data_IF_040798277432
#
_entry.id   IF_040798277432
#
_cell.length_a   1.000
_cell.length_b   1.000
_cell.length_c   1.000
_cell.angle_alpha   90.00
_cell.angle_beta   90.00
_cell.angle_gamma   90.00
#
_symmetry.space_group_name_H-M   'P 1'
#
loop_
_entity.id
_entity.type
_entity.pdbx_description
1 polymer ?
#
# COMPACT_ATOMS: atom_id res chain seq x y z
N UNK A 1 93.64 -3.39 -0.61
CA UNK A 1 93.76 -5.07 -0.05
C UNK A 1 92.74 -6.18 0.03
N UNK A 2 93.19 -6.86 -0.81
CA UNK A 2 92.63 -8.10 -0.63
C UNK A 2 91.28 -8.39 -0.41
N UNK A 3 90.34 -9.14 -1.65
CA UNK A 3 90.92 -10.21 -2.50
C UNK A 3 90.03 -11.22 -1.42
N UNK A 4 88.65 -11.94 -1.96
CA UNK A 4 88.46 -13.43 -2.11
C UNK A 4 87.29 -13.82 -2.58
N UNK A 5 86.39 -13.53 -3.45
CA UNK A 5 86.37 -14.43 -4.28
C UNK A 5 86.01 -16.17 -3.75
N UNK A 6 84.61 -16.91 -4.01
CA UNK A 6 83.89 -17.86 -4.38
C UNK A 6 82.69 -18.14 -4.44
N UNK A 7 82.16 -18.05 -5.84
CA UNK A 7 81.49 -19.49 -6.36
C UNK A 7 80.31 -20.60 -5.85
N UNK A 8 79.56 -20.30 -6.51
CA UNK A 8 78.58 -20.67 -6.79
C UNK A 8 77.69 -21.87 -6.33
N UNK A 9 76.46 -22.29 -5.98
CA UNK A 9 76.38 -23.33 -6.55
C UNK A 9 74.58 -23.14 -7.21
N UNK A 10 73.90 -23.43 -8.39
CA UNK A 10 72.50 -22.74 -8.68
C UNK A 10 72.08 -25.14 -8.26
N UNK A 11 71.10 -24.89 -7.27
CA UNK A 11 70.13 -25.46 -7.28
C UNK A 11 68.71 -25.46 -7.57
N UNK A 12 68.59 -25.11 -9.10
CA UNK A 12 67.03 -25.64 -9.46
C UNK A 12 66.59 -26.29 -8.53
N UNK A 13 65.48 -25.67 -8.63
CA UNK A 13 63.94 -26.60 -7.99
C UNK A 13 63.18 -26.05 -8.40
N UNK A 14 62.72 -27.09 -9.40
CA UNK A 14 61.04 -27.07 -10.30
C UNK A 14 60.33 -27.05 -9.35
N UNK A 15 59.52 -25.90 -9.16
CA UNK A 15 57.73 -26.63 -8.06
C UNK A 15 57.00 -26.55 -9.58
N UNK A 16 56.69 -27.63 -9.75
CA UNK A 16 55.78 -28.26 -10.62
C UNK A 16 54.06 -27.69 -9.85
N UNK A 17 53.87 -26.70 -10.27
CA UNK A 17 52.49 -25.93 -10.15
C UNK A 17 51.72 -26.89 -10.45
N UNK A 18 50.84 -27.46 -9.62
CA UNK A 18 49.83 -28.46 -9.72
C UNK A 18 48.60 -27.55 -10.13
N UNK A 19 47.96 -27.33 -10.89
CA UNK A 19 46.73 -26.61 -11.03
C UNK A 19 45.53 -27.73 -10.39
N UNK A 20 45.19 -27.41 -8.87
CA UNK A 20 44.14 -27.59 -8.90
C UNK A 20 42.77 -27.10 -9.79
N UNK A 21 42.30 -28.32 -10.22
CA UNK A 21 40.84 -28.05 -10.79
C UNK A 21 40.20 -27.51 -9.35
N UNK A 22 39.85 -26.02 -9.50
CA UNK A 22 38.67 -25.93 -8.69
C UNK A 22 37.24 -26.27 -8.91
N UNK A 23 36.80 -27.08 -8.16
CA UNK A 23 35.56 -27.58 -8.69
C UNK A 23 34.77 -26.06 -8.53
N UNK A 24 33.99 -25.93 -10.05
CA UNK A 24 32.91 -25.48 -9.82
C UNK A 24 32.02 -25.26 -8.91
N UNK A 25 32.32 -24.05 -7.92
CA UNK A 25 31.20 -23.54 -6.63
C UNK A 25 30.20 -23.93 -7.52
N UNK A 26 29.40 -24.16 -6.67
CA UNK A 26 27.93 -24.70 -6.69
C UNK A 26 27.30 -22.95 -6.82
N UNK A 27 26.80 -22.48 -8.06
CA UNK A 27 26.30 -21.34 -8.58
C UNK A 27 25.11 -21.67 -7.01
N UNK A 28 24.88 -20.89 -6.41
CA UNK A 28 24.18 -20.54 -5.61
C UNK A 28 22.77 -20.51 -6.04
N UNK A 29 21.66 -21.41 -6.68
CA UNK A 29 21.00 -21.12 -7.88
C UNK A 29 20.03 -20.02 -6.94
N UNK A 30 20.16 -18.56 -7.78
CA UNK A 30 19.35 -17.83 -7.61
C UNK A 30 17.63 -18.45 -7.78
N UNK A 31 17.22 -18.72 -6.57
CA UNK A 31 16.02 -18.84 -6.17
C UNK A 31 14.81 -17.71 -6.73
N UNK A 32 15.18 -17.77 -8.15
CA UNK A 32 13.63 -17.12 -8.61
C UNK A 32 12.57 -16.88 -7.85
N UNK A 33 12.16 -16.29 -7.28
CA UNK A 33 10.77 -16.49 -5.91
C UNK A 33 9.92 -16.45 -6.69
N UNK A 34 9.73 -17.38 -6.58
CA UNK A 34 8.28 -18.20 -7.79
C UNK A 34 7.06 -17.68 -7.43
N UNK A 35 6.08 -16.94 -7.56
CA UNK A 35 5.14 -16.57 -8.03
C UNK A 35 3.91 -17.52 -6.97
N UNK A 36 3.92 -17.09 -5.20
CA UNK A 36 2.85 -17.89 -4.25
C UNK A 36 1.85 -17.83 -5.17
N UNK A 37 1.16 -19.20 -5.02
CA UNK A 37 -0.45 -19.52 -5.26
C UNK A 37 -0.98 -18.05 -4.29
N UNK A 38 -2.27 -17.40 -5.23
CA UNK A 38 -2.80 -16.12 -4.41
C UNK A 38 -3.23 -16.88 -2.84
N UNK A 39 -3.73 -17.78 -2.45
CA UNK A 39 -4.25 -18.47 -1.38
C UNK A 39 -2.97 -18.36 0.04
N UNK A 40 -1.95 -18.62 -1.03
CA UNK A 40 -0.97 -18.89 0.14
C UNK A 40 -0.60 -17.33 0.82
N UNK A 41 0.01 -16.49 -0.79
CA UNK A 41 0.12 -15.15 -0.30
C UNK A 41 -0.70 -14.31 0.23
N UNK A 42 -1.69 -14.91 0.24
CA UNK A 42 -2.92 -13.55 1.31
C UNK A 42 -3.17 -14.56 2.96
N UNK A 43 -2.84 -15.62 2.86
CA UNK A 43 -2.39 -16.24 4.40
C UNK A 43 -0.89 -16.03 4.85
N UNK A 44 -0.07 -15.61 4.13
CA UNK A 44 1.10 -14.92 4.37
C UNK A 44 0.89 -13.39 4.56
N UNK A 45 0.29 -12.90 3.89
CA UNK A 45 -0.38 -11.26 4.27
C UNK A 45 -0.99 -10.98 5.44
N UNK A 46 -1.55 -11.92 5.94
CA UNK A 46 -2.25 -12.32 7.35
C UNK A 46 -1.58 -12.48 8.42
N UNK A 47 -0.40 -13.08 8.45
CA UNK A 47 0.36 -13.10 9.42
C UNK A 47 0.62 -12.33 10.17
N UNK A 48 0.36 -12.32 11.80
CA UNK A 48 0.89 -11.23 12.77
C UNK A 48 -0.65 -9.74 12.53
N UNK A 49 -1.64 -10.00 11.79
CA UNK A 49 -2.38 -8.97 11.92
C UNK A 49 -3.52 -9.73 12.84
N UNK A 50 -4.01 -8.87 13.33
CA UNK A 50 -5.40 -8.98 14.26
C UNK A 50 -6.76 -10.03 12.94
N UNK A 51 -7.31 -10.81 13.37
CA UNK A 51 -8.78 -10.76 12.56
C UNK A 51 -9.33 -9.69 12.59
N UNK A 52 -10.10 -9.48 11.06
CA UNK A 52 -11.37 -8.21 10.94
C UNK A 52 -12.16 -8.66 10.50
N UNK A 53 -13.53 -8.78 11.04
CA UNK A 53 -14.52 -9.38 10.28
C UNK A 53 -15.42 -7.85 10.18
N UNK A 54 -15.18 -7.27 10.84
CA UNK A 54 -16.15 -5.71 10.84
C UNK A 54 -15.12 -4.73 10.44
N UNK A 55 -15.86 -3.19 10.17
CA UNK A 55 -15.11 -2.01 9.67
C UNK A 55 -14.71 -1.54 10.90
N UNK A 56 -13.53 -1.51 11.60
CA UNK A 56 -13.24 -1.21 12.79
C UNK A 56 -13.11 0.38 13.13
N UNK A 57 -13.87 1.34 14.08
CA UNK A 57 -13.93 2.27 13.83
C UNK A 57 -14.71 3.14 13.06
N UNK A 58 -15.15 2.36 11.93
CA UNK A 58 -16.15 2.64 11.11
C UNK A 58 -17.83 3.69 11.47
N UNK A 59 -17.86 4.55 10.85
CA UNK A 59 -19.13 5.64 10.64
C UNK A 59 -20.34 4.97 10.64
N UNK A 60 -21.38 5.56 11.41
CA UNK A 60 -22.53 4.09 11.47
C UNK A 60 -23.58 4.81 9.93
N UNK A 61 -22.95 5.46 8.92
CA UNK A 61 -23.90 6.03 8.00
C UNK A 61 -22.45 6.96 6.75
N UNK A 62 -22.81 6.63 5.88
CA UNK A 62 -21.88 7.34 4.66
C UNK A 62 -21.94 8.77 5.03
N UNK A 63 -23.15 9.59 5.29
CA UNK A 63 -23.06 10.99 5.49
C UNK A 63 -22.58 11.46 7.04
N UNK A 64 -22.23 10.22 7.82
CA UNK A 64 -21.86 10.47 9.12
C UNK A 64 -20.19 10.28 8.65
N UNK A 65 -19.64 9.49 7.71
CA UNK A 65 -18.36 9.29 7.50
C UNK A 65 -17.61 10.93 6.90
N UNK A 66 -18.51 11.01 5.66
CA UNK A 66 -17.94 12.26 4.97
C UNK A 66 -18.35 13.26 6.20
N UNK A 67 -18.95 13.46 6.38
CA UNK A 67 -18.72 14.56 7.53
C UNK A 67 -17.89 14.68 8.37
N UNK A 68 -17.89 13.46 9.49
CA UNK A 68 -16.44 13.29 9.87
C UNK A 68 -14.86 13.28 9.47
N UNK A 69 -15.01 12.93 8.06
CA UNK A 69 -13.36 12.92 6.92
C UNK A 69 -13.35 15.14 7.04
N UNK A 70 -14.48 15.72 6.15
CA UNK A 70 -14.71 17.26 6.14
C UNK A 70 -14.37 17.92 7.85
N UNK A 71 -14.67 17.79 8.44
CA UNK A 71 -14.78 17.72 9.68
C UNK A 71 -13.20 17.93 10.12
N UNK A 72 -12.55 16.52 9.87
CA UNK A 72 -10.94 16.01 10.55
C UNK A 72 -10.24 17.29 9.09
N UNK A 73 -10.93 16.92 8.05
CA UNK A 73 -9.46 17.60 7.34
C UNK A 73 -9.92 18.92 7.38
N UNK A 74 -11.08 20.03 7.86
CA UNK A 74 -11.24 21.41 8.42
C UNK A 74 -9.99 21.49 9.46
N UNK A 75 -9.88 20.70 10.39
CA UNK A 75 -9.00 20.65 11.64
C UNK A 75 -7.66 20.21 11.69
N UNK A 76 -7.20 20.08 10.55
CA UNK A 76 -5.89 19.15 10.01
C UNK A 76 -6.16 17.67 11.47
N UNK A 77 -6.97 17.22 11.38
CA UNK A 77 -6.77 15.79 12.36
C UNK A 77 -6.58 14.70 11.89
N UNK A 78 -5.37 14.50 10.94
CA UNK A 78 -4.08 13.66 10.46
C UNK A 78 -5.00 12.24 11.22
N UNK A 79 -4.78 12.07 12.55
CA UNK A 79 -5.57 11.11 13.41
C UNK A 79 -6.78 10.37 13.16
N UNK A 80 -7.84 11.26 13.12
CA UNK A 80 -9.02 10.60 12.50
C UNK A 80 -9.12 10.46 10.96
N UNK A 81 -8.21 11.36 10.24
CA UNK A 81 -8.75 10.77 8.48
C UNK A 81 -8.20 9.54 8.91
N UNK A 82 -6.84 9.14 9.21
CA UNK A 82 -6.12 7.66 8.85
C UNK A 82 -6.90 6.68 9.69
N UNK A 83 -8.03 7.43 10.55
CA UNK A 83 -8.87 6.07 11.49
C UNK A 83 -9.76 6.09 10.56
N UNK A 84 -10.30 6.97 9.44
CA UNK A 84 -11.32 6.59 8.59
C UNK A 84 -10.87 5.91 7.30
N UNK A 85 -10.10 5.19 7.22
CA UNK A 85 -9.86 4.82 6.18
C UNK A 85 -9.27 3.31 6.13
N UNK A 86 -9.47 2.40 5.28
CA UNK A 86 -9.03 1.17 5.51
C UNK A 86 -7.84 0.62 6.04
N UNK A 87 -7.68 0.03 7.47
CA UNK A 87 -6.17 -0.23 7.83
C UNK A 87 -6.02 -1.56 6.90
N UNK A 88 -4.52 -2.20 7.47
CA UNK A 88 -3.92 -3.35 6.89
C UNK A 88 -4.70 -4.92 6.97
N UNK A 89 -5.44 -4.65 8.31
CA UNK A 89 -6.51 -5.80 8.39
C UNK A 89 -7.16 -6.20 7.42
N UNK A 90 -8.08 -4.97 7.53
CA UNK A 90 -9.27 -4.82 7.35
C UNK A 90 -9.16 -5.23 5.44
N UNK A 91 -7.91 -4.52 5.15
CA UNK A 91 -7.62 -4.71 3.69
C UNK A 91 -7.47 -6.30 3.23
N UNK A 92 -6.35 -6.69 4.15
CA UNK A 92 -6.67 -8.05 4.19
C UNK A 92 -7.37 -8.82 4.56
N UNK A 93 -8.40 -8.81 5.33
CA UNK A 93 -9.46 -10.02 5.70
C UNK A 93 -10.54 -9.48 5.16
N UNK A 94 -11.31 -8.08 4.56
CA UNK A 94 -12.44 -7.76 4.08
C UNK A 94 -12.08 -7.12 2.48
N UNK A 95 -11.24 -6.28 2.23
CA UNK A 95 -10.70 -6.15 0.87
C UNK A 95 -10.44 -6.01 -0.01
N UNK A 96 -9.17 -7.07 0.10
CA UNK A 96 -8.32 -8.01 -0.93
C UNK A 96 -9.51 -9.04 -1.52
N UNK A 97 -10.09 -10.00 -0.50
CA UNK A 97 -10.64 -11.18 -1.47
C UNK A 97 -11.80 -10.57 -2.17
N UNK A 98 -12.16 -9.53 -2.10
CA UNK A 98 -13.69 -8.81 -2.99
C UNK A 98 -12.87 -8.17 -4.26
N UNK A 99 -11.73 -7.65 -3.86
CA UNK A 99 -10.69 -7.78 -4.99
C UNK A 99 -10.47 -8.95 -6.03
N UNK A 100 -10.11 -9.93 -5.48
CA UNK A 100 -10.00 -10.85 -6.27
C UNK A 100 -11.29 -11.83 -6.67
N UNK A 101 -12.02 -11.92 -6.37
CA UNK A 101 -13.70 -12.08 -7.27
C UNK A 101 -13.66 -11.20 -8.15
N UNK A 102 -13.39 -9.50 -8.02
CA UNK A 102 -14.01 -8.99 -9.06
C UNK A 102 -12.94 -9.47 -10.20
N UNK A 103 -11.69 -8.99 -10.26
CA UNK A 103 -10.51 -9.79 -11.18
C UNK A 103 -9.85 -10.72 -10.96
N UNK A 104 -10.17 -12.44 -11.02
CA UNK A 104 -9.53 -13.35 -10.82
C UNK A 104 -8.04 -13.41 -11.72
N UNK A 105 -8.44 -12.48 -12.49
CA UNK A 105 -6.94 -12.65 -13.68
C UNK A 105 -6.04 -12.21 -13.07
N UNK A 106 -5.94 -11.30 -12.16
CA UNK A 106 -4.57 -10.20 -11.20
C UNK A 106 -3.90 -11.37 -10.55
N UNK A 107 -3.04 -11.86 -10.88
CA UNK A 107 -1.99 -12.35 -10.10
C UNK A 107 -0.77 -11.83 -8.94
N UNK A 108 -1.61 -10.56 -8.73
CA UNK A 108 -0.79 -9.82 -7.85
C UNK A 108 -0.82 -9.88 -6.33
N UNK A 109 0.50 -10.30 -5.94
CA UNK A 109 0.07 -10.79 -4.53
C UNK A 109 -0.54 -9.52 -3.32
N UNK A 110 -0.58 -9.72 -2.66
CA UNK A 110 -1.69 -9.24 -1.75
C UNK A 110 -0.28 -7.94 -1.31
N UNK A 111 0.67 -8.44 -0.55
CA UNK A 111 1.76 -7.35 0.11
C UNK A 111 1.81 -6.48 -0.97
N UNK A 112 1.97 -6.47 -2.43
CA UNK A 112 2.25 -5.51 -3.51
C UNK A 112 1.57 -4.53 -3.32
N UNK A 113 0.38 -5.04 -3.80
CA UNK A 113 -1.63 -4.17 -3.47
C UNK A 113 -1.24 -3.41 -2.63
N UNK A 114 -1.31 -4.41 -0.97
CA UNK A 114 -1.06 -3.00 0.05
C UNK A 114 -0.59 -1.95 0.10
N UNK A 115 1.02 -1.95 -0.26
CA UNK A 115 1.78 -1.06 -0.39
C UNK A 115 1.63 0.06 -1.57
N UNK A 116 1.57 -0.11 -2.26
CA UNK A 116 0.83 0.48 -3.26
C UNK A 116 -0.35 1.45 -3.24
N UNK A 117 -1.52 0.71 -2.76
CA UNK A 117 -2.78 1.05 -1.79
C UNK A 117 -2.52 1.87 -0.99
N UNK A 118 -1.37 1.91 0.05
CA UNK A 118 -1.19 2.88 1.27
C UNK A 118 -0.44 3.80 1.10
N UNK A 119 0.27 3.56 -0.51
CA UNK A 119 1.36 4.74 -0.61
C UNK A 119 0.19 5.77 -1.63
N UNK A 120 -0.56 5.43 -2.25
CA UNK A 120 -1.16 6.24 -3.38
C UNK A 120 -2.45 6.75 -2.08
N UNK A 121 -3.03 6.41 -1.34
CA UNK A 121 -3.75 6.63 -0.15
C UNK A 121 -3.34 7.70 0.76
N UNK A 122 -1.72 7.37 0.83
CA UNK A 122 -1.22 8.47 1.65
C UNK A 122 -0.73 10.12 1.12
N UNK A 123 -0.49 9.53 -0.27
CA UNK A 123 -0.05 10.90 -0.84
C UNK A 123 -1.73 11.37 -1.08
N UNK A 124 -2.56 10.88 -1.39
CA UNK A 124 -3.95 11.83 -1.63
C UNK A 124 -4.22 12.16 -0.53
N UNK A 125 -4.50 11.80 0.96
CA UNK A 125 -4.66 12.14 1.69
C UNK A 125 -3.40 13.41 2.48
N UNK A 126 -2.37 13.33 2.22
CA UNK A 126 -1.63 14.57 2.17
C UNK A 126 -1.96 15.88 1.17
N UNK A 127 -1.93 15.76 -0.01
CA UNK A 127 -2.76 16.64 -1.12
C UNK A 127 -3.99 17.11 -0.13
N UNK A 128 -4.53 16.34 0.03
CA UNK A 128 -6.25 17.14 0.67
C UNK A 128 -5.74 18.11 1.93
N UNK A 129 -5.17 17.15 2.84
CA UNK A 129 -4.94 17.97 3.96
C UNK A 129 -3.97 19.67 3.69
N UNK A 130 -3.09 19.92 2.25
CA UNK A 130 -2.73 20.67 2.51
C UNK A 130 -3.17 21.88 1.54
N UNK A 131 -3.82 21.16 0.74
CA UNK A 131 -4.67 22.34 -0.10
C UNK A 131 -6.01 22.84 0.57
N UNK A 132 -6.77 21.92 1.40
CA UNK A 132 -8.25 22.56 1.94
C UNK A 132 -8.21 22.17 3.43
N UNK A 133 -6.68 21.61 3.99
CA UNK A 133 -6.94 21.62 5.62
C UNK A 133 -6.92 22.96 6.25
N UNK A 134 -7.03 23.29 7.76
CA UNK A 134 -7.09 24.22 8.32
C UNK A 134 -8.31 25.64 7.97
N UNK A 135 -8.72 24.91 7.27
CA UNK A 135 -10.30 25.96 7.10
C UNK A 135 -9.86 26.68 5.39
N UNK A 136 -8.73 26.30 4.79
CA UNK A 136 -8.35 26.57 3.31
C UNK A 136 -10.11 26.64 2.75
N UNK A 137 -10.95 25.78 2.77
CA UNK A 137 -12.30 25.32 2.19
C UNK A 137 -13.41 25.28 3.05
N UNK A 138 -14.32 25.53 2.92
CA UNK A 138 -15.84 25.16 3.05
C UNK A 138 -15.96 23.92 2.51
N UNK A 139 -16.70 22.98 2.62
CA UNK A 139 -17.09 21.57 2.36
C UNK A 139 -18.67 21.84 2.55
N UNK A 140 -19.01 21.61 1.23
CA UNK A 140 -20.78 21.13 0.77
C UNK A 140 -21.39 20.35 0.64
N UNK A 141 -22.21 19.55 -0.22
CA UNK A 141 -22.84 18.47 -0.56
C UNK A 141 -21.62 17.24 -0.99
N UNK A 142 -21.94 16.04 -0.88
CA UNK A 142 -21.07 15.17 -1.61
C UNK A 142 -22.05 13.83 -2.50
N UNK A 143 -21.41 13.66 -3.26
CA UNK A 143 -22.35 12.73 -4.21
C UNK A 143 -21.40 11.40 -4.80
N UNK A 144 -21.93 9.90 -4.58
CA UNK A 144 -21.41 9.19 -5.13
C UNK A 144 -22.38 8.64 -6.49
N UNK A 145 -21.97 7.30 -6.64
CA UNK A 145 -22.97 6.24 -7.54
C UNK A 145 -23.96 5.93 -7.25
N UNK A 146 -25.46 5.93 -7.52
CA UNK A 146 -26.51 5.70 -7.02
C UNK A 146 -26.66 4.42 -6.24
N UNK A 147 -26.16 3.26 -6.97
CA UNK A 147 -26.23 1.94 -6.73
C UNK A 147 -24.75 1.28 -6.49
N UNK A 148 -25.02 0.38 -5.36
CA UNK A 148 -23.67 0.04 -4.63
C UNK A 148 -23.66 -1.19 -5.61
N UNK A 149 -22.05 -1.42 -5.58
CA UNK A 149 -21.50 -2.66 -6.49
C UNK A 149 -20.86 -3.88 -4.75
N UNK A 150 -21.73 -4.67 -5.21
CA UNK A 150 -21.99 -5.71 -3.80
C UNK A 150 -21.19 -6.77 -4.07
N UNK A 151 -19.98 -6.77 -3.29
CA UNK A 151 -19.64 -8.17 -3.05
C UNK A 151 -19.58 -9.16 -1.51
N UNK A 152 -19.91 -10.02 -1.45
CA UNK A 152 -20.46 -10.62 -0.22
C UNK A 152 -20.88 -9.88 0.52
N UNK A 153 -20.76 -9.96 1.73
CA UNK A 153 -20.87 -8.82 2.92
C UNK A 153 -20.39 -7.27 2.39
N UNK A 154 -19.79 -7.01 1.74
CA UNK A 154 -19.39 -5.51 1.28
C UNK A 154 -20.33 -4.46 0.08
N UNK A 155 -20.83 -3.47 0.62
CA UNK A 155 -20.70 -3.08 -0.56
C UNK A 155 -20.11 -1.75 -0.59
N UNK A 156 -20.26 -1.52 -1.88
CA UNK A 156 -18.85 -0.63 -2.71
C UNK A 156 -20.05 0.68 -3.29
N UNK A 157 -19.56 2.11 -2.57
CA UNK A 157 -19.96 3.39 -3.54
C UNK A 157 -18.82 3.64 -4.26
N UNK A 158 -18.57 3.90 -5.42
CA UNK A 158 -17.38 4.15 -6.48
C UNK A 158 -18.27 5.44 -6.86
N UNK A 159 -17.39 6.68 -7.26
CA UNK A 159 -17.03 7.67 -8.34
C UNK A 159 -17.47 8.89 -6.89
N UNK A 160 -16.81 9.03 -5.73
CA UNK A 160 -17.24 9.87 -4.89
C UNK A 160 -16.52 10.96 -4.84
N UNK A 161 -17.27 12.41 -5.06
CA UNK A 161 -17.26 13.54 -4.99
C UNK A 161 -17.50 14.27 -3.96
N UNK A 162 -17.01 15.42 -3.58
CA UNK A 162 -17.09 16.74 -2.80
C UNK A 162 -17.36 17.73 -2.89
N UNK A 163 -17.74 18.41 -2.93
CA UNK A 163 -18.12 19.96 -3.04
C UNK A 163 -17.54 20.75 -2.10
N UNK A 164 -17.05 21.51 -2.08
CA UNK A 164 -16.03 22.50 -1.80
C UNK A 164 -16.40 23.65 -2.73
N UNK A 165 -15.67 25.25 -1.66
CA UNK A 165 -15.31 26.25 -1.98
C UNK A 165 -13.97 27.13 -1.11
N UNK A 166 -13.63 27.29 -1.97
CA UNK A 166 -12.01 27.71 -1.38
C UNK A 166 -12.50 29.11 -0.38
N UNK A 167 -11.79 29.97 0.32
CA UNK A 167 -11.72 30.80 0.47
C UNK A 167 -11.96 32.02 -0.48
N UNK A 168 -11.44 32.62 -1.14
CA UNK A 168 -12.09 32.90 -2.51
C UNK A 168 -13.20 33.11 -3.24
N UNK A 169 -14.26 31.92 -2.54
CA UNK A 169 -15.43 31.81 -2.94
C UNK A 169 -15.41 30.65 -4.69
N UNK A 170 -13.95 30.57 -4.94
CA UNK A 170 -14.44 29.68 -6.01
C UNK A 170 -15.06 28.05 -5.70
N UNK A 171 -15.99 27.57 -6.79
CA UNK A 171 -16.71 26.33 -5.86
C UNK A 171 -15.87 25.22 -7.30
N UNK A 172 -15.25 24.30 -6.22
CA UNK A 172 -15.11 23.11 -7.30
C UNK A 172 -16.29 21.73 -6.28
N UNK A 173 -15.77 20.75 -7.40
CA UNK A 173 -16.51 19.36 -7.24
C UNK A 173 -14.90 18.31 -7.05
N UNK A 174 -14.89 17.88 -5.64
CA UNK A 174 -13.42 17.22 -6.08
C UNK A 174 -13.48 16.06 -5.95
N UNK A 175 -12.82 15.41 -5.90
CA UNK A 175 -12.49 13.24 -5.55
C UNK A 175 -11.31 13.53 -4.55
N UNK A 176 -12.02 13.73 -3.49
CA UNK A 176 -10.86 13.52 -2.24
C UNK A 176 -10.66 12.40 -1.62
N UNK A 177 -11.30 11.46 -1.79
CA UNK A 177 -11.18 10.00 -1.74
C UNK A 177 -11.71 8.97 -2.94
N UNK A 178 -11.54 7.65 -2.60
CA UNK A 178 -11.93 6.58 -3.99
C UNK A 178 -12.88 6.19 -3.87
N UNK A 179 -13.27 5.47 -3.01
CA UNK A 179 -14.40 4.43 -2.95
C UNK A 179 -15.08 3.93 -1.16
N UNK A 180 -15.91 4.21 -1.08
CA UNK A 180 -16.26 3.61 0.10
C UNK A 180 -17.06 2.65 0.83
N UNK A 181 -17.21 1.96 1.68
CA UNK A 181 -17.41 0.53 1.88
C UNK A 181 -18.09 0.65 2.73
N UNK A 182 -19.36 -0.34 2.70
CA UNK A 182 -19.30 -0.66 3.89
C UNK A 182 -19.90 -2.51 4.47
N UNK A 183 -19.92 -2.34 5.36
CA UNK A 183 -20.05 -3.70 5.82
C UNK A 183 -20.72 -4.05 7.14
N UNK A 184 -21.54 -4.45 7.36
CA UNK A 184 -22.57 -4.60 8.79
C UNK A 184 -22.86 -3.05 9.37
N UNK A 185 -23.39 -2.22 8.53
CA UNK A 185 -23.33 -0.92 9.23
C UNK A 185 -22.68 0.25 9.43
N UNK A 186 -21.60 -0.57 9.54
CA UNK A 186 -20.47 0.43 9.31
C UNK A 186 -19.77 0.89 8.06
N UNK A 187 -19.46 2.17 8.12
CA UNK A 187 -18.59 2.54 6.93
C UNK A 187 -17.13 3.27 6.89
N UNK A 188 -16.62 2.92 5.96
CA UNK A 188 -15.39 3.36 5.99
C UNK A 188 -15.05 4.04 4.48
N UNK A 189 -13.75 4.57 3.83
CA UNK A 189 -13.27 5.36 3.02
C UNK A 189 -11.93 3.90 2.99
N UNK A 190 -12.25 3.52 1.59
CA UNK A 190 -10.93 2.57 0.74
C UNK A 190 -9.72 2.96 0.89
N UNK A 191 -9.96 4.34 0.15
CA UNK A 191 -8.51 4.84 0.14
C UNK A 191 -8.73 6.52 -0.49
N UNK A 192 -7.38 7.05 0.04
CA UNK A 192 -7.59 8.86 -0.33
C UNK A 192 -6.70 8.92 -1.87
N UNK A 193 -6.90 8.01 -2.56
CA UNK A 193 -6.10 8.18 -4.06
C UNK A 193 -6.98 9.45 -4.56
N UNK A 194 -6.52 10.09 -4.87
CA UNK A 194 -7.23 11.06 -5.75
C UNK A 194 -6.31 11.93 -6.65
N UNK A 195 -6.89 12.74 -7.74
CA UNK A 195 -5.98 13.35 -8.80
C UNK A 195 -5.82 14.79 -8.54
N UNK A 196 -6.59 15.07 -7.65
CA UNK A 196 -6.64 16.75 -7.51
C UNK A 196 -5.39 17.92 -6.84
#
# INVERSE_FOLDING_TARGET
MMMIRWIALAVAVMLSAGCRDAAPSAEAAVTVDSIRPPAEALSRFREGLPIADSLSGGAPSRDALVARFVDAVARQDTATVRALVLDRAEYGWIYFPSLQRMNPATNMQPQVMWMLHAQESEKGITRVMRRLGGGQARFGGYACEAAPRVEGANRYWDACTVDTMSSDGEKATLKLFGSVVERGGRWKIVSYANDF
#
